data_IF_656088481439
#
_entry.id   IF_656088481439
#
_cell.length_a   1.000
_cell.length_b   1.000
_cell.length_c   1.000
_cell.angle_alpha   90.00
_cell.angle_beta   90.00
_cell.angle_gamma   90.00
#
_symmetry.space_group_name_H-M   'P 1'
#
loop_
_entity.id
_entity.type
_entity.pdbx_description
1 polymer ?
#
# COMPACT_ATOMS: atom_id res chain seq x y z
N UNK A 1 -28.30 32.27 57.10
CA UNK A 1 -27.61 32.09 55.83
C UNK A 1 -26.36 31.65 55.90
N UNK A 2 -26.18 30.82 56.09
CA UNK A 2 -24.51 30.16 56.69
C UNK A 2 -23.72 29.99 55.29
N UNK A 3 -22.93 30.81 55.02
CA UNK A 3 -22.14 30.56 53.71
C UNK A 3 -21.05 29.46 54.14
N UNK A 4 -21.04 28.35 53.77
CA UNK A 4 -20.05 27.30 53.01
C UNK A 4 -18.54 27.58 52.72
N UNK A 5 -17.88 27.37 53.59
CA UNK A 5 -16.13 27.62 52.90
C UNK A 5 -16.10 27.18 52.05
N UNK A 6 -16.47 28.13 50.67
CA UNK A 6 -16.04 28.00 49.67
C UNK A 6 -14.35 26.95 49.04
N UNK A 7 -13.67 27.12 50.04
CA UNK A 7 -12.34 26.21 50.29
C UNK A 7 -12.39 24.40 49.78
N UNK A 8 -14.04 24.28 49.95
CA UNK A 8 -13.86 22.65 49.33
C UNK A 8 -13.99 22.38 48.25
N UNK A 9 -14.53 23.32 47.82
CA UNK A 9 -14.48 23.69 45.91
C UNK A 9 -13.47 23.78 44.91
N UNK A 10 -12.66 24.32 45.64
CA UNK A 10 -10.79 24.43 45.38
C UNK A 10 -10.09 23.19 45.76
N UNK A 11 -10.21 22.49 46.86
CA UNK A 11 -9.65 21.17 47.06
C UNK A 11 -10.39 20.16 46.01
N UNK A 12 -11.61 20.07 45.82
CA UNK A 12 -12.20 19.46 45.07
C UNK A 12 -11.69 19.31 43.36
N UNK A 13 -11.75 20.32 42.64
CA UNK A 13 -11.04 20.37 41.46
C UNK A 13 -9.70 20.51 41.61
N UNK A 14 -9.01 20.85 42.21
CA UNK A 14 -7.50 20.41 42.60
C UNK A 14 -6.84 18.66 42.92
N UNK A 15 -7.84 18.05 42.90
CA UNK A 15 -8.32 16.71 43.33
C UNK A 15 -8.37 16.03 41.73
N UNK A 16 -9.52 16.53 41.38
CA UNK A 16 -9.93 16.18 39.78
C UNK A 16 -8.80 16.36 38.66
N UNK A 17 -8.62 17.89 38.71
CA UNK A 17 -7.19 18.22 38.08
C UNK A 17 -5.91 17.25 37.90
N UNK A 18 -5.81 16.88 39.07
CA UNK A 18 -4.54 15.90 39.47
C UNK A 18 -4.91 14.29 38.81
N UNK A 19 -6.31 13.93 39.34
CA UNK A 19 -6.53 12.68 39.16
C UNK A 19 -6.36 12.70 37.60
N UNK A 20 -6.98 13.19 36.87
CA UNK A 20 -7.06 13.38 35.00
C UNK A 20 -5.10 13.61 34.63
N UNK A 21 -4.61 14.21 35.62
CA UNK A 21 -3.13 14.53 34.94
C UNK A 21 -2.11 13.19 34.87
N UNK A 22 -2.35 12.66 36.04
CA UNK A 22 -2.26 11.22 37.06
C UNK A 22 -2.98 9.96 35.39
N UNK A 23 -4.00 9.97 35.43
CA UNK A 23 -4.54 9.08 34.19
C UNK A 23 -3.50 9.24 32.60
N UNK A 24 -3.63 10.42 32.58
CA UNK A 24 -2.88 10.65 31.37
C UNK A 24 -1.13 10.25 31.15
N UNK A 25 -0.90 10.55 32.41
CA UNK A 25 0.38 9.71 32.85
C UNK A 25 0.61 8.30 32.77
N UNK A 26 -0.25 7.96 32.65
CA UNK A 26 -0.40 6.19 33.02
C UNK A 26 -0.44 6.22 31.31
N UNK A 27 0.97 4.78 31.03
CA UNK A 27 0.93 4.35 29.60
C UNK A 27 -0.14 3.73 28.85
N UNK A 28 -0.69 4.05 27.93
CA UNK A 28 -1.51 3.67 27.26
C UNK A 28 -1.46 1.98 26.80
N UNK A 29 -2.44 1.18 27.27
CA UNK A 29 -1.74 -0.27 27.13
C UNK A 29 -1.16 -0.13 25.61
N UNK A 30 -0.20 -1.22 25.53
CA UNK A 30 0.35 -1.03 24.20
C UNK A 30 -0.03 -1.78 22.98
N UNK A 31 -0.50 -1.14 22.09
CA UNK A 31 -1.20 -2.04 21.10
C UNK A 31 -0.13 -3.55 20.93
N UNK A 32 -0.65 -4.63 20.65
CA UNK A 32 -0.53 -5.52 20.27
C UNK A 32 0.65 -5.49 18.80
N UNK A 33 2.28 -6.23 19.36
CA UNK A 33 3.05 -5.51 18.26
C UNK A 33 2.56 -6.25 16.90
N UNK A 34 1.38 -7.13 16.97
CA UNK A 34 0.63 -7.44 15.60
C UNK A 34 0.10 -7.00 14.92
N UNK A 35 -0.84 -6.38 16.07
CA UNK A 35 -1.58 -5.08 15.31
C UNK A 35 -1.05 -4.03 15.02
N UNK A 36 0.39 -3.52 16.11
CA UNK A 36 0.99 -2.45 14.97
C UNK A 36 1.81 -2.70 13.98
N UNK A 37 2.22 -3.77 13.88
CA UNK A 37 2.84 -4.34 12.52
C UNK A 37 1.72 -4.06 11.68
N UNK A 38 0.80 -4.52 11.33
CA UNK A 38 -0.63 -4.49 10.36
C UNK A 38 -1.13 -3.21 10.38
N UNK A 39 -0.88 -2.19 11.11
CA UNK A 39 -1.90 -0.78 10.71
C UNK A 39 -0.31 -0.13 10.10
N UNK A 40 0.90 -0.96 10.36
CA UNK A 40 1.85 -0.21 9.41
C UNK A 40 1.89 -0.95 7.89
N UNK A 41 1.47 -2.18 7.81
CA UNK A 41 1.51 -2.30 6.39
C UNK A 41 0.26 -1.72 5.47
N UNK A 42 -0.93 -1.38 6.44
CA UNK A 42 -2.17 -0.33 5.70
C UNK A 42 -1.34 1.05 5.66
N UNK A 43 -0.49 1.65 6.57
CA UNK A 43 -0.20 3.08 6.11
C UNK A 43 0.99 3.03 4.95
N UNK A 44 1.40 2.18 5.26
CA UNK A 44 2.83 2.04 3.62
C UNK A 44 1.85 1.80 2.54
N UNK A 45 0.79 0.95 2.07
CA UNK A 45 -0.13 1.10 1.25
C UNK A 45 -1.01 2.66 0.94
N UNK A 46 -0.79 2.98 1.92
CA UNK A 46 -2.04 4.55 1.69
C UNK A 46 -0.20 5.51 1.58
N UNK A 47 0.46 5.39 2.17
CA UNK A 47 2.14 6.35 1.28
C UNK A 47 1.95 5.96 -0.27
N UNK A 48 1.98 4.72 -0.53
CA UNK A 48 2.09 4.38 -1.74
C UNK A 48 1.02 4.76 -2.86
N UNK A 49 -0.13 4.88 -2.17
CA UNK A 49 -1.16 5.83 -3.11
C UNK A 49 -1.31 6.83 -3.14
N UNK A 50 -1.03 7.97 -2.09
CA UNK A 50 -0.89 9.40 -2.24
C UNK A 50 0.13 9.00 -2.87
N UNK A 51 1.45 8.79 -3.23
CA UNK A 51 2.62 8.74 -3.87
C UNK A 51 2.07 8.78 -6.16
N UNK A 52 1.43 7.50 -5.99
CA UNK A 52 0.26 7.65 -7.00
C UNK A 52 -0.02 8.93 -7.39
N UNK A 53 -1.07 9.18 -6.79
CA UNK A 53 -2.03 10.11 -6.80
C UNK A 53 -0.87 11.63 -7.36
N UNK A 54 0.12 11.61 -6.53
CA UNK A 54 0.98 13.32 -6.65
C UNK A 54 1.74 12.67 -7.76
N UNK A 55 2.02 11.57 -8.71
CA UNK A 55 2.47 10.81 -9.89
C UNK A 55 1.27 11.59 -10.94
N UNK A 56 0.36 10.45 -10.79
CA UNK A 56 -0.93 11.68 -11.43
C UNK A 56 -1.28 12.52 -11.42
N UNK A 57 -1.16 13.80 -10.33
CA UNK A 57 -1.03 15.23 -10.80
C UNK A 57 0.02 15.76 -11.75
N UNK A 58 1.30 15.02 -11.90
CA UNK A 58 2.04 15.67 -12.38
C UNK A 58 2.20 14.99 -13.80
N UNK A 59 1.93 14.01 -14.12
CA UNK A 59 2.16 13.20 -15.46
C UNK A 59 0.72 13.03 -16.09
N UNK A 60 -0.68 13.41 -15.45
CA UNK A 60 -1.88 12.66 -16.12
C UNK A 60 -2.08 11.59 -16.09
N UNK A 61 -1.49 10.51 -15.47
CA UNK A 61 -2.05 9.09 -15.23
C UNK A 61 -1.41 8.11 -14.65
N UNK A 62 -1.50 7.30 -13.84
CA UNK A 62 -0.86 6.51 -13.18
C UNK A 62 0.10 6.01 -14.16
N UNK A 63 1.92 5.85 -13.22
CA UNK A 63 2.47 5.62 -13.71
C UNK A 63 2.30 3.94 -14.93
N UNK A 64 3.03 4.10 -16.26
CA UNK A 64 3.24 2.89 -16.72
C UNK A 64 3.83 1.19 -15.50
N UNK A 65 3.00 0.07 -15.42
CA UNK A 65 3.68 -1.24 -15.17
C UNK A 65 5.52 -1.33 -14.96
N UNK A 66 5.77 -1.23 -16.22
CA UNK A 66 7.42 -0.70 -16.18
C UNK A 66 7.82 0.02 -17.27
N UNK A 67 9.22 0.17 -17.24
CA UNK A 67 9.60 1.05 -18.47
C UNK A 67 10.30 0.20 -19.34
N UNK A 68 10.56 0.58 -20.53
CA UNK A 68 11.04 -0.07 -21.42
C UNK A 68 12.27 0.39 -22.53
N UNK A 69 13.42 -0.40 -22.84
CA UNK A 69 14.24 -0.05 -23.84
C UNK A 69 13.46 0.25 -25.32
N UNK A 70 14.59 0.50 -25.83
CA UNK A 70 13.87 0.72 -27.62
C UNK A 70 14.07 -0.97 -28.19
N UNK A 71 14.72 -1.35 -27.86
CA UNK A 71 14.28 -2.80 -27.79
C UNK A 71 12.85 -4.07 -27.26
N UNK A 72 12.42 -3.23 -26.04
CA UNK A 72 11.15 -3.95 -25.76
C UNK A 72 11.91 -3.95 -24.30
N UNK A 73 13.16 -4.42 -23.68
CA UNK A 73 13.45 -4.71 -22.48
C UNK A 73 13.01 -4.42 -21.32
N UNK A 74 12.31 -4.94 -20.56
CA UNK A 74 11.68 -4.18 -19.19
C UNK A 74 13.10 -3.48 -18.39
N UNK A 75 12.81 -2.45 -18.03
CA UNK A 75 13.92 -1.55 -17.18
C UNK A 75 13.67 -1.72 -15.59
N UNK A 76 12.72 -0.75 -15.30
CA UNK A 76 12.22 -0.35 -14.09
C UNK A 76 10.69 -0.38 -13.73
N UNK A 77 10.42 -1.07 -12.35
CA UNK A 77 9.13 -1.16 -12.50
C UNK A 77 8.44 0.57 -11.80
N UNK A 78 7.39 0.61 -11.60
CA UNK A 78 6.02 1.91 -11.61
C UNK A 78 7.29 2.04 -9.84
N UNK A 79 7.20 1.06 -9.15
CA UNK A 79 7.82 1.53 -7.79
C UNK A 79 9.24 2.12 -8.04
N UNK A 80 9.80 2.03 -8.62
CA UNK A 80 11.19 3.12 -8.92
C UNK A 80 10.62 4.60 -9.29
N UNK A 81 9.64 4.54 -10.66
CA UNK A 81 8.85 5.98 -10.97
C UNK A 81 8.18 6.46 -9.93
N UNK A 82 7.44 6.01 -8.42
CA UNK A 82 7.16 7.21 -7.94
C UNK A 82 8.05 7.42 -6.38
N UNK A 83 9.25 6.67 -6.63
CA UNK A 83 10.51 7.41 -5.36
C UNK A 83 10.22 8.93 -4.79
N UNK A 84 10.53 9.68 -5.97
CA UNK A 84 10.80 10.92 -5.57
C UNK A 84 9.18 11.50 -4.86
N UNK A 85 8.12 10.89 -5.04
CA UNK A 85 7.21 11.47 -4.50
C UNK A 85 6.81 10.37 -2.68
N UNK A 86 8.03 9.82 -2.78
CA UNK A 86 7.96 8.91 -1.16
C UNK A 86 9.41 9.89 -0.75
N UNK A 87 9.32 10.92 -0.84
CA UNK A 87 10.05 11.72 -0.26
C UNK A 87 12.30 10.95 -0.65
N UNK A 88 11.96 9.89 -1.43
CA UNK A 88 13.58 9.13 -1.90
C UNK A 88 14.12 9.63 -3.61
N UNK A 89 13.67 11.05 -3.58
CA UNK A 89 14.29 12.02 -4.46
C UNK A 89 15.27 11.65 -4.71
N UNK A 90 16.41 11.76 -3.66
CA UNK A 90 17.93 11.43 -3.63
C UNK A 90 18.41 10.07 -3.85
N UNK A 91 17.69 9.20 -3.86
CA UNK A 91 17.62 7.95 -4.27
C UNK A 91 17.70 7.73 -5.50
N UNK A 92 16.57 8.18 -6.63
CA UNK A 92 16.20 8.38 -7.26
C UNK A 92 16.82 8.71 -8.27
N UNK A 93 17.74 10.02 -7.99
CA UNK A 93 18.43 10.94 -9.03
C UNK A 93 19.78 10.11 -9.17
N UNK A 94 19.89 9.13 -8.38
CA UNK A 94 21.17 8.30 -8.51
C UNK A 94 20.86 6.96 -9.83
N UNK A 95 19.94 6.83 -10.24
CA UNK A 95 19.61 5.27 -10.78
C UNK A 95 19.70 5.70 -12.27
N UNK A 96 20.42 5.03 -13.36
CA UNK A 96 20.31 5.04 -14.51
C UNK A 96 19.21 4.36 -15.08
N UNK A 97 18.09 5.11 -15.50
CA UNK A 97 16.98 4.89 -16.04
C UNK A 97 16.91 4.03 -17.21
N UNK A 98 18.24 4.40 -18.08
CA UNK A 98 18.52 3.83 -18.85
C UNK A 98 19.21 2.35 -19.02
N UNK A 99 18.98 1.64 -18.04
CA UNK A 99 19.86 0.18 -17.47
C UNK A 99 18.54 -0.19 -16.44
N UNK A 100 18.75 -1.74 -17.34
CA UNK A 100 17.89 -2.34 -16.34
C UNK A 100 17.82 -2.17 -14.70
N UNK A 101 17.00 -2.20 -13.68
CA UNK A 101 17.09 -2.45 -12.18
C UNK A 101 17.85 -2.96 -11.82
N UNK A 102 18.25 -4.38 -12.26
CA UNK A 102 19.55 -5.00 -11.71
C UNK A 102 20.59 -5.03 -12.62
N UNK A 103 20.95 -4.50 -12.84
CA UNK A 103 22.24 -3.81 -13.75
C UNK A 103 22.93 -3.73 -12.62
N UNK A 104 24.79 -4.22 -13.07
CA UNK A 104 25.66 -3.64 -11.87
C UNK A 104 25.83 -2.03 -11.35
N UNK A 105 25.34 -1.44 -12.26
CA UNK A 105 25.64 0.27 -12.14
C UNK A 105 24.22 0.49 -11.20
N UNK A 106 23.13 -0.11 -11.21
CA UNK A 106 22.10 0.44 -10.32
C UNK A 106 22.04 -0.73 -8.66
N UNK A 107 22.66 -1.46 -8.86
CA UNK A 107 23.13 -2.48 -7.55
C UNK A 107 22.87 -1.80 -6.06
N UNK A 108 24.11 -0.36 -6.32
CA UNK A 108 24.06 0.24 -4.78
C UNK A 108 22.38 1.09 -4.40
N UNK A 109 22.01 1.40 -5.38
CA UNK A 109 20.24 1.82 -5.31
C UNK A 109 19.46 0.69 -4.85
N UNK A 110 19.72 -0.57 -5.33
CA UNK A 110 18.62 -1.20 -5.53
C UNK A 110 18.94 -2.29 -4.24
N UNK A 111 19.89 -2.27 -3.73
CA UNK A 111 20.29 -2.22 -1.96
C UNK A 111 19.57 -1.56 -1.19
N UNK A 112 19.16 -0.54 -1.34
CA UNK A 112 18.36 0.33 -0.60
C UNK A 112 17.56 -0.37 0.54
N UNK A 113 17.16 0.30 1.75
CA UNK A 113 16.37 -0.34 2.31
C UNK A 113 14.86 0.39 2.59
N UNK A 114 13.95 0.17 1.92
CA UNK A 114 13.21 0.95 2.09
C UNK A 114 11.83 0.78 2.19
N UNK A 115 11.27 0.93 3.56
CA UNK A 115 10.53 0.83 4.56
C UNK A 115 9.25 0.60 4.23
N UNK A 116 9.02 1.79 3.31
CA UNK A 116 7.15 1.74 2.73
C UNK A 116 7.28 0.88 2.01
N UNK A 117 8.20 -0.29 1.44
CA UNK A 117 8.18 -0.90 0.74
C UNK A 117 8.21 -2.32 1.43
N UNK A 118 8.24 -2.32 2.64
CA UNK A 118 7.91 -3.63 3.41
C UNK A 118 7.10 -3.69 4.30
N UNK A 119 6.30 -4.62 4.52
CA UNK A 119 5.42 -4.87 4.98
C UNK A 119 5.55 -5.63 6.48
N UNK A 120 5.77 -4.88 7.55
CA UNK A 120 6.55 -5.42 9.00
C UNK A 120 5.89 -6.57 9.46
N UNK A 121 4.73 -7.23 9.12
CA UNK A 121 4.03 -8.30 9.32
C UNK A 121 4.76 -9.85 8.41
N UNK A 122 5.25 -9.25 7.23
CA UNK A 122 6.04 -9.89 6.39
C UNK A 122 7.57 -10.62 6.63
N UNK A 123 7.65 -11.57 6.62
CA UNK A 123 9.73 -11.93 6.95
C UNK A 123 10.32 -11.60 5.71
N UNK A 124 10.50 -11.00 5.24
CA UNK A 124 11.33 -10.38 3.52
C UNK A 124 12.43 -9.74 3.92
N UNK A 125 13.54 -10.39 2.90
CA UNK A 125 14.04 -9.63 2.66
C UNK A 125 14.33 -8.10 2.71
N UNK A 126 15.38 -7.58 3.22
CA UNK A 126 15.19 -5.65 3.10
C UNK A 126 15.02 -5.34 1.83
N UNK A 127 15.31 -5.74 0.57
CA UNK A 127 15.34 -4.97 -0.37
C UNK A 127 13.90 -5.47 -1.05
N UNK A 128 13.08 -6.63 -0.46
CA UNK A 128 11.76 -7.16 -1.09
C UNK A 128 10.96 -6.83 -0.38
N UNK A 129 9.68 -6.59 -1.54
CA UNK A 129 7.78 -6.09 -1.26
C UNK A 129 7.22 -7.23 -2.01
N UNK A 130 5.66 -7.44 -1.10
CA UNK A 130 4.86 -8.12 -1.47
C UNK A 130 3.43 -7.10 -1.80
N UNK A 131 3.74 -5.59 -2.00
CA UNK A 131 2.85 -5.04 -2.59
C UNK A 131 3.18 -5.19 -4.10
N UNK A 132 2.10 -5.78 -4.20
CA UNK A 132 2.03 -5.96 -6.07
C UNK A 132 0.90 -5.38 -6.79
N UNK A 133 1.22 -5.29 -8.00
CA UNK A 133 0.42 -4.43 -8.46
C UNK A 133 -0.11 -5.17 -9.52
N UNK A 134 -1.74 -5.24 -9.96
CA UNK A 134 -2.04 -5.88 -11.49
C UNK A 134 -1.69 -5.26 -12.22
N UNK A 135 -0.75 -6.19 -13.49
CA UNK A 135 -0.31 -5.22 -14.70
C UNK A 135 -0.86 -6.02 -16.14
N UNK A 136 -1.43 -4.91 -16.93
CA UNK A 136 -1.99 -5.31 -18.31
C UNK A 136 -3.06 -4.48 -18.63
N UNK A 137 -3.07 -4.58 -19.73
CA UNK A 137 -3.96 -3.71 -20.31
C UNK A 137 -5.79 -3.36 -20.06
N UNK A 138 -6.09 -4.30 -19.18
CA UNK A 138 -7.56 -4.18 -18.42
C UNK A 138 -7.35 -3.58 -16.94
N UNK A 139 -6.08 -3.29 -16.51
CA UNK A 139 -5.84 -2.87 -15.07
C UNK A 139 -5.12 -1.74 -15.10
N UNK A 140 -5.55 -1.09 -14.02
CA UNK A 140 -4.87 0.26 -13.61
C UNK A 140 -3.25 0.55 -13.80
N UNK A 141 -2.02 -0.65 -13.65
CA UNK A 141 -1.07 0.07 -14.24
C UNK A 141 -1.00 -1.14 -15.94
N UNK A 142 -1.22 -0.63 -16.78
CA UNK A 142 -0.58 -0.59 -18.30
C UNK A 142 0.25 -0.85 -18.63
N UNK A 143 1.16 -1.78 -19.39
CA UNK A 143 2.35 -2.39 -19.57
C UNK A 143 3.43 -1.54 -19.71
N UNK A 144 3.36 -0.62 -20.84
CA UNK A 144 4.29 0.62 -21.23
C UNK A 144 3.72 1.64 -21.35
N UNK A 145 2.42 1.91 -20.54
CA UNK A 145 2.03 3.07 -21.08
C UNK A 145 0.86 3.51 -19.43
N UNK A 146 1.32 4.81 -19.63
CA UNK A 146 0.37 5.65 -17.92
C UNK A 146 -1.25 5.40 -18.54
N UNK A 147 -1.55 5.23 -16.99
CA UNK A 147 -3.42 4.69 -16.84
C UNK A 147 -4.00 6.32 -16.91
N UNK A 148 -4.71 6.88 -17.29
CA UNK A 148 -5.41 7.96 -16.97
C UNK A 148 -6.63 7.85 -15.94
N UNK A 149 -7.27 8.86 -15.14
CA UNK A 149 -8.42 8.04 -14.39
C UNK A 149 -9.78 8.42 -14.81
N UNK A 150 -9.28 8.85 -16.56
CA UNK A 150 -10.38 8.97 -17.16
C UNK A 150 -10.96 7.30 -17.96
N UNK A 151 -9.82 6.53 -17.47
CA UNK A 151 -10.25 5.14 -18.40
C UNK A 151 -10.52 4.15 -17.69
N UNK A 152 -10.42 4.74 -16.38
CA UNK A 152 -10.90 3.94 -14.88
C UNK A 152 -12.50 4.14 -14.76
N UNK A 153 -13.60 3.50 -15.50
CA UNK A 153 -14.66 3.05 -15.54
C UNK A 153 -15.52 2.79 -14.55
N UNK A 154 -14.92 1.70 -14.03
CA UNK A 154 -15.34 1.59 -12.63
C UNK A 154 -15.68 2.22 -11.50
N UNK A 155 -14.94 3.21 -11.78
CA UNK A 155 -14.58 4.10 -10.31
C UNK A 155 -13.31 3.84 -9.78
N UNK A 156 -12.51 5.05 -9.13
CA UNK A 156 -11.80 4.67 -8.84
C UNK A 156 -11.91 4.32 -7.44
N UNK A 157 -12.57 4.21 -6.56
CA UNK A 157 -12.89 3.22 -5.07
C UNK A 157 -13.28 2.00 -5.52
N UNK A 158 -13.41 1.34 -7.04
CA UNK A 158 -14.12 0.02 -6.52
C UNK A 158 -13.16 -0.76 -7.67
N UNK A 159 -11.71 -0.04 -8.13
CA UNK A 159 -10.48 -1.06 -8.87
C UNK A 159 -9.75 -0.68 -7.86
N UNK A 160 -9.31 -2.56 -7.35
CA UNK A 160 -7.77 -2.25 -6.94
C UNK A 160 -6.69 -2.40 -7.72
N UNK A 161 -5.53 -1.72 -7.15
CA UNK A 161 -4.69 -1.54 -7.51
C UNK A 161 -3.58 -2.41 -7.45
N UNK A 162 -3.15 -2.51 -6.37
CA UNK A 162 -1.97 -3.32 -5.47
C UNK A 162 -3.24 -4.16 -4.60
N UNK A 163 -2.26 -5.09 -4.86
CA UNK A 163 -2.86 -6.57 -3.40
C UNK A 163 -1.10 -6.54 -2.97
N UNK A 164 -1.35 -7.03 -1.24
CA UNK A 164 -0.96 -7.53 -0.63
C UNK A 164 -0.37 -8.98 -0.48
N UNK A 165 0.80 -9.81 -1.20
CA UNK A 165 0.63 -11.56 -1.52
C UNK A 165 1.40 -11.85 0.10
N UNK A 166 1.76 -12.98 -0.05
CA UNK A 166 2.14 -13.61 1.05
C UNK A 166 4.15 -13.69 0.45
N UNK A 167 4.92 -13.93 1.48
CA UNK A 167 6.77 -13.93 1.10
C UNK A 167 7.05 -14.84 -0.08
N UNK A 168 5.85 -15.86 -0.41
CA UNK A 168 6.61 -16.73 -1.31
C UNK A 168 6.60 -15.91 -2.97
N UNK A 169 5.60 -14.70 -2.92
CA UNK A 169 6.16 -13.69 -4.08
C UNK A 169 6.33 -12.54 -4.01
N UNK A 170 7.67 -12.84 -3.02
CA UNK A 170 7.41 -11.26 -2.68
C UNK A 170 9.44 -11.43 -4.20
N UNK A 171 9.21 -10.41 -4.66
CA UNK A 171 10.06 -9.52 -5.64
C UNK A 171 10.95 -8.16 -5.17
N UNK A 172 12.20 -7.95 -5.53
CA UNK A 172 12.75 -6.70 -5.86
C UNK A 172 12.12 -5.45 -5.44
N UNK A 173 12.32 -4.39 -5.06
CA UNK A 173 11.46 -3.02 -4.83
C UNK A 173 11.56 -2.43 -5.70
N UNK A 174 12.62 -2.89 -6.99
CA UNK A 174 13.08 -1.87 -8.28
C UNK A 174 12.37 -3.00 -9.24
N UNK A 175 12.30 -4.42 -9.21
CA UNK A 175 11.76 -5.35 -10.33
C UNK A 175 10.59 -5.09 -11.09
N UNK A 176 10.77 -5.07 -11.78
CA UNK A 176 9.56 -4.84 -12.74
C UNK A 176 8.34 -5.96 -13.00
N UNK A 177 8.92 -6.87 -12.02
CA UNK A 177 7.72 -7.81 -12.34
C UNK A 177 6.95 -8.04 -11.35
N UNK A 178 5.48 -7.73 -11.69
CA UNK A 178 4.29 -7.85 -11.05
C UNK A 178 3.33 -8.86 -11.28
N UNK A 179 2.91 -9.67 -10.27
CA UNK A 179 2.44 -11.42 -10.78
C UNK A 179 1.35 -11.40 -10.17
N UNK A 180 0.41 -9.99 -9.60
CA UNK A 180 -0.53 -9.92 -8.78
C UNK A 180 -1.88 -11.18 -9.50
N UNK A 181 -2.13 -10.66 -10.37
CA UNK A 181 -3.49 -10.93 -10.87
C UNK A 181 -3.83 -12.41 -10.95
N UNK A 182 -3.01 -13.59 -11.50
CA UNK A 182 -3.33 -14.85 -11.61
C UNK A 182 -3.38 -14.96 -10.29
N UNK A 183 -2.43 -14.62 -9.77
CA UNK A 183 -2.30 -14.77 -7.62
C UNK A 183 -3.92 -14.69 -7.16
N UNK A 184 -4.45 -13.55 -7.21
CA UNK A 184 -5.21 -12.67 -6.55
C UNK A 184 -6.44 -13.81 -7.05
N UNK A 185 -6.52 -13.81 -8.79
CA UNK A 185 -8.38 -14.83 -9.00
C UNK A 185 -7.94 -16.02 -8.27
N UNK A 186 -6.70 -16.58 -8.28
CA UNK A 186 -6.92 -18.41 -7.16
C UNK A 186 -6.65 -17.72 -6.11
N UNK A 187 -6.90 -16.83 -5.19
CA UNK A 187 -6.53 -16.99 -3.54
C UNK A 187 -7.96 -16.92 -3.34
N UNK A 188 -8.04 -18.23 -2.37
CA UNK A 188 -9.11 -18.70 -1.30
C UNK A 188 -8.51 -18.72 0.58
N UNK A 189 -9.70 -19.46 0.71
CA UNK A 189 -9.28 -19.32 2.40
C UNK A 189 -7.68 -20.52 2.70
N UNK A 190 -7.42 -21.30 1.69
CA UNK A 190 -6.23 -21.74 1.86
C UNK A 190 -5.09 -20.95 1.76
N UNK A 191 -5.07 -19.99 0.63
CA UNK A 191 -3.63 -19.15 0.17
C UNK A 191 -3.18 -18.55 1.61
N UNK A 192 -1.89 -18.87 1.45
CA UNK A 192 -0.79 -18.16 2.38
C UNK A 192 -1.62 -17.04 2.01
N UNK A 193 -1.42 -16.08 3.55
CA UNK A 193 -1.12 -14.49 4.01
C UNK A 193 -0.54 -14.11 4.45
N UNK A 194 -0.19 -12.88 4.62
CA UNK A 194 0.70 -12.71 5.48
C UNK A 194 -0.22 -11.84 7.04
N UNK A 195 -0.98 -11.67 6.45
CA UNK A 195 -2.42 -11.52 7.76
C UNK A 195 -3.27 -12.08 7.79
N UNK A 196 -3.68 -12.42 9.54
CA UNK A 196 -4.74 -13.86 9.68
C UNK A 196 -5.98 -13.12 8.94
N UNK A 197 -6.65 -13.91 8.05
CA UNK A 197 -7.79 -13.73 7.49
C UNK A 197 -8.01 -12.93 6.44
N UNK A 198 -6.99 -12.50 5.67
CA UNK A 198 -6.88 -11.84 4.54
C UNK A 198 -5.74 -10.77 4.16
N UNK A 199 -5.87 -10.00 3.27
CA UNK A 199 -4.90 -9.23 3.15
C UNK A 199 -4.63 -7.78 2.53
N UNK A 200 -4.67 -6.43 2.93
CA UNK A 200 -4.46 -5.51 2.18
C UNK A 200 -4.63 -5.28 0.89
N UNK A 201 -5.01 -4.21 -0.14
CA UNK A 201 -5.18 -3.99 -1.11
C UNK A 201 -5.22 -2.33 -1.07
N UNK A 202 -4.88 -1.66 -1.93
CA UNK A 202 -4.97 -0.69 -2.41
C UNK A 202 -5.94 0.07 -3.49
N UNK A 203 -6.88 0.82 -3.72
CA UNK A 203 -7.94 1.34 -4.33
C UNK A 203 -7.51 2.23 -5.08
N UNK A 204 -7.96 2.12 -6.34
CA UNK A 204 -7.52 3.60 -7.53
C UNK A 204 -7.71 4.60 -7.33
N UNK A 205 -8.57 5.24 -5.45
CA UNK A 205 -8.70 6.10 -5.08
C UNK A 205 -7.99 6.48 -4.03
N UNK A 206 -6.46 5.64 -4.29
CA UNK A 206 -5.79 5.70 -2.83
C UNK A 206 -6.13 5.23 -1.70
N UNK A 207 -7.51 4.77 -1.08
CA UNK A 207 -8.05 4.16 -0.19
C UNK A 207 -6.95 2.62 -0.17
N UNK A 208 -7.09 2.10 1.46
CA UNK A 208 -6.97 0.69 1.51
C UNK A 208 -7.94 0.03 1.97
N UNK A 209 -8.20 -1.53 1.40
CA UNK A 209 -9.02 -1.89 2.24
C UNK A 209 -8.50 -3.28 2.82
N UNK A 210 -8.92 -3.97 3.56
CA UNK A 210 -8.77 -5.17 4.14
C UNK A 210 -9.88 -6.29 3.65
N UNK A 211 -9.06 -7.25 2.63
CA UNK A 211 -9.77 -8.15 2.23
C UNK A 211 -9.98 -9.40 2.69
N UNK A 212 -11.17 -9.84 2.99
CA UNK A 212 -10.81 -11.35 3.89
C UNK A 212 -11.37 -12.17 2.47
N UNK A 213 -10.35 -13.16 2.95
CA UNK A 213 -10.08 -14.32 1.76
C UNK A 213 -10.71 -15.40 1.96
N UNK A 214 -12.22 -15.54 2.60
CA UNK A 214 -12.69 -16.13 2.93
C UNK A 214 -13.89 -16.61 1.39
N UNK A 215 -15.39 -17.19 1.78
CA UNK A 215 -16.04 -17.43 1.00
C UNK A 215 -16.86 -16.58 -0.05
N UNK A 216 -16.94 -15.59 0.40
CA UNK A 216 -17.53 -14.27 0.02
C UNK A 216 -17.08 -13.81 -1.33
N UNK A 217 -15.16 -13.59 -1.64
CA UNK A 217 -14.65 -13.29 -2.47
C UNK A 217 -14.85 -14.44 -3.99
N UNK A 218 -16.11 -14.48 -4.93
CA UNK A 218 -16.13 -15.27 -5.64
C UNK A 218 -14.91 -14.97 -6.73
N UNK A 219 -14.61 -16.01 -7.84
CA UNK A 219 -14.00 -15.67 -8.91
C UNK A 219 -13.94 -14.58 -9.50
N UNK A 220 -15.40 -14.44 -9.99
CA UNK A 220 -16.01 -13.10 -10.06
C UNK A 220 -15.61 -12.39 -9.63
N UNK A 221 -16.46 -11.90 -8.74
CA UNK A 221 -15.78 -10.60 -8.03
C UNK A 221 -14.32 -10.57 -8.04
N UNK A 222 -13.76 -11.56 -7.43
CA UNK A 222 -12.09 -10.55 -7.78
C UNK A 222 -11.75 -10.02 -8.94
N UNK A 223 -12.43 -10.62 -9.98
CA UNK A 223 -11.98 -10.49 -11.92
C UNK A 223 -12.55 -9.02 -11.96
N UNK A 224 -13.75 -8.70 -11.39
CA UNK A 224 -14.16 -7.04 -11.32
C UNK A 224 -13.37 -6.29 -10.66
N UNK A 225 -12.88 -6.44 -9.26
CA UNK A 225 -12.32 -5.59 -8.44
C UNK A 225 -10.72 -4.98 -9.62
N UNK A 226 -10.37 -6.26 -10.06
CA UNK A 226 -8.93 -5.68 -10.62
C UNK A 226 -9.14 -5.02 -12.20
N UNK A 227 -10.45 -5.26 -12.53
CA UNK A 227 -10.45 -4.47 -14.28
C UNK A 227 -10.66 -3.04 -13.85
N UNK A 228 -10.83 -2.25 -14.66
CA UNK A 228 -10.70 -0.70 -14.62
C UNK A 228 -12.18 -0.52 -15.79
N UNK A 229 -12.77 -1.68 -16.33
CA UNK A 229 -13.80 -1.57 -17.21
C UNK A 229 -15.01 -2.54 -17.28
N UNK A 230 -14.68 -3.46 -16.46
CA UNK A 230 -15.43 -4.54 -16.00
C UNK A 230 -17.05 -4.25 -16.33
N UNK A 231 -17.51 -3.20 -16.12
CA UNK A 231 -19.17 -2.93 -15.96
C UNK A 231 -20.29 -3.72 -15.43
N UNK A 232 -18.93 -4.45 -14.06
CA UNK A 232 -20.52 -5.32 -13.70
C UNK A 232 -20.63 -4.67 -12.51
N UNK A 233 -22.07 -5.03 -11.48
CA UNK A 233 -22.23 -4.27 -10.32
C UNK A 233 -21.46 -5.08 -9.36
N UNK A 234 -20.76 -4.67 -7.92
CA UNK A 234 -19.87 -4.93 -6.95
C UNK A 234 -20.70 -5.17 -6.01
N UNK A 235 -20.96 -6.64 -5.15
CA UNK A 235 -21.37 -6.35 -4.03
C UNK A 235 -20.38 -6.30 -3.09
N UNK A 236 -20.96 -5.63 -1.81
CA UNK A 236 -19.98 -5.72 -0.88
C UNK A 236 -18.83 -6.17 -0.41
N UNK A 237 -17.81 -5.74 -0.24
CA UNK A 237 -16.34 -6.93 -0.20
C UNK A 237 -15.38 -6.57 1.13
#
# INVERSE_FOLDING_TARGET
>A
MRLWPHHWVEYATLGLILAVLVALLLPVPNVPRGEARREQCKDNLKHIGLALHNYQEDYGSFPPAYTVDVQGNRLHSWRTLILPYLDQKPLYDKIDLNKPWDDPANAEVMSAQLAVYQCPSADLAPTQTTYLAFSGDDFCFAPTKGRAFTEITDGLPNTVMIFETDKSHAVGWGSPDDGGAELFLQCNDKTPQTHTGGSYVALADGSVRFVGMGVKLTEKTRKTLMTIAGGEELEEF
#
